data_IF_196369479230
#
_entry.id   IF_196369479230
#
_cell.length_a   1.000
_cell.length_b   1.000
_cell.length_c   1.000
_cell.angle_alpha   90.00
_cell.angle_beta   90.00
_cell.angle_gamma   90.00
#
_symmetry.space_group_name_H-M   'P 1'
#
loop_
_entity.id
_entity.type
_entity.pdbx_description
1 polymer ?
#
# COMPACT_ATOMS: atom_id res chain seq x y z
N UNK A 1 -1.71 -2.71 -25.31
CA UNK A 1 -1.77 -2.87 -24.27
C UNK A 1 -3.16 -3.04 -23.45
N UNK A 2 -3.85 -3.03 -22.14
CA UNK A 2 -4.72 -2.30 -21.78
C UNK A 2 -4.16 -1.39 -20.92
N UNK A 3 -5.01 -0.60 -21.10
CA UNK A 3 -4.92 1.38 -20.29
C UNK A 3 -4.46 0.52 -19.16
N UNK A 4 -5.42 0.25 -18.24
CA UNK A 4 -5.33 0.34 -16.37
C UNK A 4 -4.97 -1.63 -16.47
N UNK A 5 -4.47 -1.60 -15.09
CA UNK A 5 -4.04 -2.81 -14.35
C UNK A 5 -3.61 -3.59 -13.52
N UNK A 6 -3.48 -4.27 -12.65
CA UNK A 6 -2.98 -4.68 -11.55
C UNK A 6 -1.34 -5.05 -11.31
N UNK A 7 -0.66 -4.48 -10.64
CA UNK A 7 0.74 -5.45 -10.53
C UNK A 7 1.00 -5.88 -9.12
N UNK A 8 1.42 -7.25 -9.12
CA UNK A 8 2.14 -7.71 -8.12
C UNK A 8 3.60 -7.57 -8.30
N UNK A 9 3.98 -7.76 -7.43
CA UNK A 9 5.81 -8.29 -7.39
C UNK A 9 5.74 -9.36 -6.06
N UNK A 10 6.37 -10.70 -6.39
CA UNK A 10 6.43 -11.41 -5.62
C UNK A 10 7.98 -12.10 -5.78
N UNK A 11 8.44 -12.47 -4.68
CA UNK A 11 9.75 -13.46 -4.69
C UNK A 11 9.45 -14.50 -3.45
N UNK A 12 10.06 -15.54 -3.18
CA UNK A 12 9.79 -16.83 -2.69
C UNK A 12 8.63 -17.68 -2.70
N UNK A 13 8.61 -19.16 -2.89
CA UNK A 13 7.49 -19.84 -2.66
C UNK A 13 6.52 -19.71 -1.80
N UNK A 14 6.77 -19.07 -0.93
CA UNK A 14 5.85 -19.23 0.32
C UNK A 14 4.87 -18.25 0.13
N UNK A 15 4.74 -17.59 -0.85
CA UNK A 15 3.83 -16.72 -0.67
C UNK A 15 2.38 -16.79 -1.70
N UNK A 16 2.32 -17.81 -2.52
CA UNK A 16 1.47 -18.31 -3.20
C UNK A 16 0.21 -18.14 -2.64
N UNK A 17 0.08 -18.92 -1.22
CA UNK A 17 -2.01 -18.40 -1.06
C UNK A 17 -2.27 -16.96 -0.82
N UNK A 18 -1.08 -16.17 -0.33
CA UNK A 18 -1.63 -14.91 0.15
C UNK A 18 -2.17 -14.21 -1.04
N UNK A 19 -0.78 -14.21 -2.18
CA UNK A 19 -0.86 -13.67 -3.44
C UNK A 19 -2.36 -13.98 -3.99
N UNK A 20 -3.02 -15.61 -4.18
CA UNK A 20 -3.83 -15.98 -4.88
C UNK A 20 -5.14 -15.69 -4.02
N UNK A 21 -5.19 -15.16 -2.82
CA UNK A 21 -5.86 -14.41 -1.86
C UNK A 21 -6.71 -12.83 -2.63
N UNK A 22 -5.67 -12.00 -2.63
CA UNK A 22 -5.40 -11.14 -2.88
C UNK A 22 -5.82 -10.82 -4.65
N UNK A 23 -5.45 -11.42 -5.70
CA UNK A 23 -5.87 -11.56 -6.94
C UNK A 23 -7.34 -12.49 -6.89
N UNK A 24 -8.01 -12.88 -6.18
CA UNK A 24 -9.12 -13.20 -5.88
C UNK A 24 -10.11 -12.22 -5.70
N UNK A 25 -9.50 -11.50 -4.51
CA UNK A 25 -10.68 -10.35 -4.73
C UNK A 25 -10.55 -8.91 -5.56
N UNK A 26 -9.68 -9.13 -5.94
CA UNK A 26 -9.13 -8.37 -7.56
C UNK A 26 -10.47 -8.80 -8.50
N UNK A 27 -10.43 -10.08 -9.38
CA UNK A 27 -11.28 -10.87 -9.72
C UNK A 27 -12.96 -10.28 -9.72
N UNK A 28 -13.31 -10.78 -8.11
CA UNK A 28 -14.14 -10.53 -7.47
C UNK A 28 -14.91 -9.19 -7.62
N UNK A 29 -14.04 -8.05 -7.73
CA UNK A 29 -14.70 -7.08 -8.22
C UNK A 29 -14.30 -6.10 -9.31
N UNK A 30 -13.54 -6.45 -9.90
CA UNK A 30 -12.57 -5.99 -11.48
C UNK A 30 -12.33 -6.98 -11.96
N UNK A 31 -13.76 -7.77 -12.20
CA UNK A 31 -12.76 -8.84 -13.67
C UNK A 31 -12.50 -8.24 -14.76
N UNK A 32 -12.83 -7.19 -15.06
CA UNK A 32 -12.21 -6.31 -16.03
C UNK A 32 -10.57 -5.58 -16.43
N UNK A 33 -10.03 -5.58 -15.21
CA UNK A 33 -9.11 -5.43 -14.76
C UNK A 33 -7.74 -6.38 -14.86
N UNK A 34 -7.02 -6.20 -16.13
CA UNK A 34 -6.06 -7.38 -16.17
C UNK A 34 -4.69 -7.16 -14.70
N UNK A 35 -4.27 -8.87 -14.51
CA UNK A 35 -3.20 -8.62 -13.43
C UNK A 35 -1.86 -9.14 -14.38
N UNK A 36 -1.19 -8.54 -13.72
CA UNK A 36 0.34 -8.92 -14.09
C UNK A 36 0.77 -9.12 -12.94
N UNK A 37 1.01 -10.09 -12.25
CA UNK A 37 2.13 -10.92 -11.71
C UNK A 37 4.13 -11.12 -11.87
N UNK A 38 4.79 -10.20 -11.61
CA UNK A 38 6.14 -10.23 -11.96
C UNK A 38 6.33 -10.87 -10.72
N UNK A 39 7.47 -12.35 -11.30
CA UNK A 39 8.13 -13.07 -10.26
C UNK A 39 9.99 -12.72 -10.08
N UNK A 40 10.07 -12.12 -9.10
CA UNK A 40 11.60 -11.88 -9.37
C UNK A 40 12.47 -12.50 -8.57
N UNK A 41 13.61 -12.32 -8.26
CA UNK A 41 14.75 -13.74 -8.75
C UNK A 41 14.74 -13.72 -6.85
N UNK A 42 15.12 -14.95 -6.17
CA UNK A 42 14.36 -15.28 -4.73
C UNK A 42 15.75 -14.87 -3.67
N UNK A 43 16.62 -14.23 -4.29
CA UNK A 43 17.48 -13.36 -3.55
C UNK A 43 17.22 -11.70 -3.64
N UNK A 44 16.02 -11.46 -4.08
CA UNK A 44 15.89 -10.01 -3.87
C UNK A 44 14.78 -9.54 -2.61
N UNK A 45 15.17 -8.46 -2.55
CA UNK A 45 14.45 -7.87 -1.19
C UNK A 45 13.52 -7.05 -1.69
N UNK A 46 12.68 -6.23 -0.25
CA UNK A 46 11.75 -5.32 -0.24
C UNK A 46 12.36 -4.24 -1.31
N UNK A 47 13.58 -3.82 -1.41
CA UNK A 47 13.75 -2.85 -1.80
C UNK A 47 13.98 -2.92 -3.61
N UNK A 48 13.87 -3.64 -3.84
CA UNK A 48 13.14 -4.39 -5.35
C UNK A 48 12.05 -3.76 -6.07
N UNK A 49 11.05 -3.62 -5.09
CA UNK A 49 9.56 -3.02 -4.78
C UNK A 49 9.89 -1.39 -6.02
N UNK A 50 10.75 -0.80 -5.15
CA UNK A 50 11.08 0.33 -6.65
C UNK A 50 10.97 -0.05 -7.98
N UNK A 51 11.17 -1.02 -8.41
CA UNK A 51 11.68 -1.03 -9.91
C UNK A 51 10.41 -1.87 -10.57
N UNK A 52 8.87 -1.32 -10.03
CA UNK A 52 8.07 -1.97 -10.21
C UNK A 52 6.91 -0.70 -11.56
N UNK A 53 7.61 0.40 -11.46
CA UNK A 53 7.26 1.01 -12.56
C UNK A 53 8.25 0.78 -13.74
N UNK A 54 9.02 -0.05 -13.99
CA UNK A 54 9.52 -0.83 -15.08
C UNK A 54 9.07 -2.03 -15.55
N UNK A 55 8.77 -2.64 -15.25
CA UNK A 55 7.84 -3.93 -14.68
C UNK A 55 6.36 -3.93 -15.05
N UNK A 56 5.59 -3.07 -15.00
CA UNK A 56 3.63 -2.58 -15.28
C UNK A 56 3.99 -2.72 -16.66
N UNK A 57 3.03 -3.90 -17.53
CA UNK A 57 2.78 -3.48 -18.68
C UNK A 57 1.51 -2.56 -18.95
N UNK A 58 1.04 -1.64 -17.87
CA UNK A 58 0.19 -1.01 -18.08
C UNK A 58 0.21 0.44 -18.24
N UNK A 59 -0.29 1.40 -18.16
CA UNK A 59 -0.19 2.72 -18.63
C UNK A 59 -0.56 3.80 -17.55
N UNK A 60 -2.20 3.00 -17.03
CA UNK A 60 -2.31 3.08 -15.57
C UNK A 60 -2.39 2.46 -14.73
N UNK A 61 -1.55 2.05 -13.27
CA UNK A 61 -1.05 0.58 -12.83
C UNK A 61 -1.56 1.06 -11.53
N UNK A 62 -2.14 -0.12 -10.52
CA UNK A 62 -2.36 -0.04 -9.26
C UNK A 62 -0.95 -1.19 -8.73
N UNK A 63 -0.18 -0.96 -8.06
CA UNK A 63 0.84 -1.97 -7.28
C UNK A 63 -0.22 -2.17 -6.21
N UNK A 64 -0.29 -3.81 -5.71
CA UNK A 64 -0.89 -4.05 -4.45
C UNK A 64 0.21 -4.78 -3.61
N UNK A 65 0.36 -5.12 -2.53
CA UNK A 65 0.78 -5.94 -1.86
C UNK A 65 0.52 -7.26 -1.68
N UNK A 66 0.91 -8.56 -1.90
CA UNK A 66 0.33 -9.75 -1.78
C UNK A 66 -0.67 -9.89 -0.81
N UNK A 67 -0.25 -9.29 0.81
CA UNK A 67 -1.56 -9.42 1.63
C UNK A 67 -2.46 -8.29 1.98
N UNK A 68 -2.40 -8.22 0.84
CA UNK A 68 -4.03 -7.20 0.71
C UNK A 68 -5.42 -7.47 0.14
N UNK A 69 -6.24 -7.07 0.40
CA UNK A 69 -7.55 -7.71 0.03
C UNK A 69 -8.92 -6.13 -0.35
N UNK A 70 -9.12 -5.94 -1.85
CA UNK A 70 -10.19 -5.65 -2.10
C UNK A 70 -11.51 -5.81 -1.72
N UNK A 71 -11.61 -4.39 -1.43
CA UNK A 71 -13.16 -5.11 -1.08
C UNK A 71 -14.08 -3.31 -1.37
N UNK A 72 -13.38 -2.89 -2.78
CA UNK A 72 -14.45 -2.00 -3.41
C UNK A 72 -14.00 -1.58 -4.72
N UNK A 73 -14.86 -0.97 -5.35
CA UNK A 73 -14.29 -0.31 -6.54
C UNK A 73 -12.84 0.31 -6.23
N UNK A 74 -12.04 0.63 -7.18
CA UNK A 74 -10.64 1.33 -7.24
C UNK A 74 -10.93 2.20 -8.28
N UNK A 75 -11.65 2.47 -8.90
CA UNK A 75 -11.58 3.61 -10.21
C UNK A 75 -11.24 5.17 -9.55
N UNK A 76 -11.69 5.41 -8.32
CA UNK A 76 -11.12 6.78 -8.01
C UNK A 76 -9.69 6.68 -7.72
N UNK A 77 -9.13 5.82 -7.43
CA UNK A 77 -7.89 5.64 -7.51
C UNK A 77 -6.59 6.32 -8.68
N UNK A 78 -7.46 5.12 -9.75
CA UNK A 78 -6.84 4.88 -11.00
C UNK A 78 -6.50 6.60 -11.66
N UNK A 79 -8.51 7.29 -11.24
CA UNK A 79 -8.39 8.86 -11.48
C UNK A 79 -7.72 9.92 -10.88
N UNK A 80 -7.52 9.63 -9.45
CA UNK A 80 -6.35 10.69 -9.13
C UNK A 80 -5.04 10.28 -9.25
N UNK A 81 -4.50 8.75 -9.98
CA UNK A 81 -3.10 8.84 -10.52
C UNK A 81 -2.89 9.36 -11.85
N UNK A 82 -3.93 9.36 -12.39
CA UNK A 82 -4.05 9.51 -13.77
C UNK A 82 -3.91 11.62 -13.52
N UNK A 83 -4.34 12.20 -12.74
CA UNK A 83 -4.64 13.40 -12.55
C UNK A 83 -2.76 13.82 -12.03
N UNK A 84 -2.36 13.21 -10.64
CA UNK A 84 -1.56 13.97 -10.01
C UNK A 84 -0.33 12.94 -10.46
N UNK A 85 -0.66 11.88 -10.88
CA UNK A 85 0.93 10.99 -11.33
C UNK A 85 1.26 10.04 -10.40
N UNK A 86 0.38 9.87 -9.02
CA UNK A 86 0.51 9.28 -8.23
C UNK A 86 -0.61 9.58 -6.93
N UNK A 87 -1.03 8.72 -6.64
CA UNK A 87 -2.00 8.50 -5.86
C UNK A 87 -1.91 7.24 -4.77
N UNK A 88 -1.86 7.75 -3.49
CA UNK A 88 -1.53 6.19 -2.43
C UNK A 88 -2.19 6.76 -0.89
N UNK A 89 -1.92 5.92 0.47
CA UNK A 89 -2.41 6.51 1.31
C UNK A 89 -1.28 6.66 2.45
N UNK A 90 -1.20 7.91 3.00
CA UNK A 90 -0.40 8.36 4.00
C UNK A 90 -0.14 7.48 5.03
N UNK A 91 0.55 7.18 5.37
CA UNK A 91 1.28 5.51 6.23
C UNK A 91 0.64 5.96 8.28
N UNK A 92 0.31 5.19 8.96
CA UNK A 92 -0.60 4.80 10.30
C UNK A 92 0.59 5.97 10.98
N UNK A 93 1.83 5.88 10.78
CA UNK A 93 3.01 6.61 11.26
C UNK A 93 3.82 7.52 10.37
N UNK A 94 2.86 9.06 9.64
CA UNK A 94 3.10 9.74 8.81
C UNK A 94 5.10 10.28 9.16
N UNK A 95 5.54 9.55 10.11
CA UNK A 95 6.60 10.65 10.26
C UNK A 95 8.25 10.07 9.72
N UNK A 96 8.24 10.06 8.76
CA UNK A 96 9.70 9.43 8.26
C UNK A 96 11.05 9.56 9.43
N UNK A 97 11.09 10.37 10.35
CA UNK A 97 12.19 11.12 11.28
C UNK A 97 12.03 9.42 11.97
N UNK A 98 11.35 8.49 12.18
CA UNK A 98 11.11 7.41 12.96
C UNK A 98 12.21 6.45 12.00
N UNK A 99 12.54 6.91 11.11
CA UNK A 99 13.56 5.64 10.38
C UNK A 99 15.59 6.53 11.30
N UNK A 100 16.35 4.92 10.88
CA UNK A 100 17.57 6.26 11.09
C UNK A 100 18.11 7.35 10.47
N UNK A 101 17.84 7.06 9.00
CA UNK A 101 18.15 7.81 7.58
C UNK A 101 17.09 9.12 7.29
N UNK A 102 16.21 9.45 8.03
CA UNK A 102 15.55 10.70 7.79
C UNK A 102 15.24 11.50 9.05
N UNK A 103 15.22 12.51 8.44
CA UNK A 103 15.44 14.04 9.84
C UNK A 103 13.75 15.05 9.55
N UNK A 104 13.87 15.72 10.02
CA UNK A 104 12.99 16.47 10.00
C UNK A 104 11.50 16.43 9.96
N UNK A 105 10.63 16.63 9.30
CA UNK A 105 9.26 16.63 8.90
C UNK A 105 8.71 15.41 7.41
N UNK A 106 9.82 14.88 7.12
CA UNK A 106 9.26 13.95 5.83
C UNK A 106 7.91 13.02 5.92
N UNK A 107 7.35 13.50 5.40
CA UNK A 107 5.77 12.62 5.25
C UNK A 107 6.43 11.02 4.99
N UNK A 108 5.70 10.05 5.70
CA UNK A 108 5.96 8.54 5.50
C UNK A 108 4.51 8.06 4.81
N UNK A 109 4.49 7.87 3.50
CA UNK A 109 3.17 6.81 3.06
C UNK A 109 3.24 5.52 3.16
N UNK A 110 2.17 4.78 2.91
CA UNK A 110 1.97 3.11 3.00
C UNK A 110 2.29 2.80 0.85
N UNK A 111 3.45 2.11 0.58
CA UNK A 111 3.58 1.55 -0.04
C UNK A 111 3.31 0.30 -1.05
N UNK A 112 2.13 -0.25 0.42
CA UNK A 112 2.04 -1.63 0.05
C UNK A 112 0.56 -1.53 -1.37
N UNK A 113 0.20 -0.04 -1.67
CA UNK A 113 -1.00 -0.03 -2.43
C UNK A 113 -0.79 1.53 -2.94
N UNK A 114 -0.22 1.52 -4.61
CA UNK A 114 0.31 2.81 -4.90
C UNK A 114 -0.52 2.53 -6.29
N UNK A 115 -1.39 3.86 -6.41
CA UNK A 115 -1.61 3.99 -7.94
C UNK A 115 -1.08 4.83 -9.42
N UNK A 116 -0.54 4.68 -10.29
CA UNK A 116 0.65 5.69 -10.83
C UNK A 116 -0.15 5.64 -12.32
N UNK A 117 1.16 6.40 -12.68
CA UNK A 117 1.20 6.34 -14.30
C UNK A 117 2.87 6.77 -14.56
N UNK A 118 3.16 6.96 -15.86
CA UNK A 118 4.49 7.53 -16.18
C UNK A 118 4.92 8.53 -15.47
N UNK A 119 4.23 9.59 -15.09
CA UNK A 119 4.27 11.20 -14.52
C UNK A 119 4.90 10.65 -13.31
N UNK A 120 4.86 9.12 -12.80
CA UNK A 120 5.57 9.23 -11.39
C UNK A 120 6.86 8.43 -11.46
N UNK A 121 7.37 8.14 -12.63
CA UNK A 121 8.97 7.47 -13.07
C UNK A 121 9.87 7.89 -12.26
N UNK A 122 9.92 9.89 -11.99
CA UNK A 122 10.77 10.14 -11.62
C UNK A 122 10.84 9.86 -9.62
N UNK A 123 9.92 9.55 -9.19
CA UNK A 123 9.68 8.86 -7.68
C UNK A 123 10.65 8.05 -7.81
N UNK A 124 10.25 7.09 -8.99
CA UNK A 124 10.31 5.50 -8.80
C UNK A 124 12.15 5.52 -9.00
N UNK A 125 12.46 6.08 -9.76
CA UNK A 125 13.88 6.71 -9.78
C UNK A 125 14.57 6.46 -8.60
N UNK A 126 14.40 7.81 -8.05
CA UNK A 126 14.95 8.10 -6.49
C UNK A 126 14.53 7.03 -5.72
N UNK A 127 13.26 6.77 -5.74
CA UNK A 127 13.06 5.57 -4.80
C UNK A 127 14.35 4.32 -5.05
N UNK A 128 14.39 4.27 -6.06
CA UNK A 128 15.52 2.83 -6.57
C UNK A 128 16.77 3.11 -5.57
N UNK A 129 17.20 4.42 -6.19
CA UNK A 129 18.81 5.19 -5.09
C UNK A 129 18.53 5.30 -3.84
N UNK A 130 17.17 5.85 -3.91
CA UNK A 130 17.31 5.75 -2.10
C UNK A 130 17.51 4.15 -0.70
N UNK A 131 16.36 3.26 -1.63
CA UNK A 131 16.46 2.07 -0.76
C UNK A 131 17.78 1.52 -0.64
N UNK A 132 19.10 1.90 -1.76
CA UNK A 132 20.12 1.29 -1.62
C UNK A 132 21.12 2.40 -0.60
N UNK A 133 20.78 3.50 -0.26
CA UNK A 133 21.73 4.40 0.36
C UNK A 133 21.49 5.06 1.91
N UNK A 134 20.09 4.36 1.85
CA UNK A 134 19.26 5.09 3.62
C UNK A 134 19.18 3.92 4.38
N UNK A 135 19.73 4.13 5.29
CA UNK A 135 19.15 3.58 6.89
C UNK A 135 17.60 3.54 7.13
N UNK A 136 16.76 2.37 6.51
CA UNK A 136 15.47 2.34 6.67
C UNK A 136 15.46 1.32 7.79
N UNK A 137 16.18 1.18 8.90
CA UNK A 137 15.61 0.72 10.13
C UNK A 137 14.76 1.78 11.06
N UNK A 138 14.04 1.11 11.80
CA UNK A 138 13.07 1.55 12.69
C UNK A 138 13.12 1.49 13.99
N UNK A 139 12.94 1.98 15.21
CA UNK A 139 13.42 1.40 16.50
C UNK A 139 11.66 1.45 17.11
N UNK A 140 11.26 0.51 17.35
CA UNK A 140 9.94 0.50 18.39
C UNK A 140 9.72 -0.09 19.38
N UNK A 141 9.07 0.26 20.46
CA UNK A 141 8.54 -0.77 21.36
C UNK A 141 7.27 -1.84 21.28
N UNK A 142 7.67 -3.18 21.26
CA UNK A 142 6.98 -4.18 21.56
C UNK A 142 6.55 -4.04 23.08
N UNK A 143 5.30 -3.90 23.55
CA UNK A 143 5.28 -3.92 24.74
C UNK A 143 6.26 -3.22 25.55
N UNK A 144 7.08 -3.55 26.25
CA UNK A 144 8.57 -3.04 27.51
C UNK A 144 9.53 -3.22 26.50
N UNK A 145 9.44 -3.95 25.58
CA UNK A 145 10.56 -4.20 24.86
C UNK A 145 11.49 -3.45 23.77
N UNK A 146 12.13 -2.62 23.28
CA UNK A 146 12.85 -2.14 22.21
C UNK A 146 13.42 -3.08 21.52
N UNK A 147 12.25 -2.73 19.85
CA UNK A 147 13.09 -3.70 19.26
C UNK A 147 13.18 -2.96 17.72
N UNK A 148 14.37 -2.94 16.94
CA UNK A 148 14.50 -3.03 15.78
C UNK A 148 14.29 -3.86 14.68
N UNK A 149 13.53 -3.40 13.40
CA UNK A 149 13.17 -3.73 12.01
C UNK A 149 14.44 -3.21 12.01
N UNK A 150 15.01 -4.04 10.84
CA UNK A 150 16.31 -3.68 10.26
C UNK A 150 16.12 -2.90 9.16
N UNK A 151 14.99 -3.25 7.94
CA UNK A 151 15.32 -3.19 6.43
C UNK A 151 13.43 -2.51 6.57
N UNK A 152 13.07 -1.57 6.04
CA UNK A 152 12.31 -1.16 5.35
C UNK A 152 11.84 -0.23 4.09
N UNK A 153 10.96 -0.45 2.98
CA UNK A 153 10.82 -0.08 1.93
C UNK A 153 10.15 1.57 2.06
N UNK A 154 9.37 1.77 2.64
CA UNK A 154 8.74 3.42 2.67
C UNK A 154 9.61 4.09 3.28
N UNK A 155 10.84 4.11 3.93
CA UNK A 155 11.97 5.25 4.38
C UNK A 155 12.49 5.98 2.93
N UNK A 156 12.84 5.00 1.56
CA UNK A 156 13.66 4.94 0.80
C UNK A 156 12.48 5.70 -0.08
N UNK A 157 11.34 6.08 -0.19
CA UNK A 157 10.09 6.27 -0.94
C UNK A 157 9.63 7.66 0.27
N UNK A 158 9.69 7.63 0.89
CA UNK A 158 9.23 9.08 1.73
C UNK A 158 10.82 10.07 1.16
N UNK A 159 11.81 9.62 1.13
CA UNK A 159 12.60 10.64 0.89
C UNK A 159 12.76 10.72 -0.77
N UNK A 160 12.19 9.37 -1.44
CA UNK A 160 12.14 10.25 -3.13
C UNK A 160 11.06 11.00 -3.11
N UNK A 161 10.18 10.82 -2.87
CA UNK A 161 9.30 11.97 -2.93
C UNK A 161 9.43 13.47 -2.17
N UNK A 162 10.18 13.16 -0.99
CA UNK A 162 10.41 14.87 -0.39
C UNK A 162 11.58 15.18 -1.31
N UNK A 163 12.81 14.35 -2.12
CA UNK A 163 13.56 14.90 -3.35
C UNK A 163 13.24 15.48 -4.32
N UNK A 164 12.79 14.96 -5.06
CA UNK A 164 11.69 15.02 -5.95
C UNK A 164 10.96 16.49 -6.53
N UNK A 165 10.69 16.70 -4.76
CA UNK A 165 9.19 17.56 -4.59
C UNK A 165 7.93 17.17 -5.19
N UNK A 166 7.98 15.85 -5.62
CA UNK A 166 6.36 15.63 -5.97
C UNK A 166 5.64 15.69 -5.21
N UNK A 167 4.26 15.98 -5.82
CA UNK A 167 2.58 16.22 -4.58
C UNK A 167 1.70 15.10 -5.05
N UNK A 168 2.01 13.67 -4.37
CA UNK A 168 0.79 13.07 -4.85
C UNK A 168 -0.43 13.06 -4.36
N UNK A 169 -1.45 12.69 -4.78
CA UNK A 169 -2.33 12.60 -4.24
C UNK A 169 -2.96 11.74 -2.79
N UNK A 170 -3.11 12.25 -2.18
CA UNK A 170 -3.44 11.41 -0.75
C UNK A 170 -4.59 10.44 -0.64
N UNK A 171 -4.51 9.59 -1.13
CA UNK A 171 -5.99 8.63 -0.50
C UNK A 171 -6.48 8.75 1.06
N UNK A 172 -7.61 8.56 1.46
CA UNK A 172 -8.15 8.57 2.81
C UNK A 172 -7.27 6.73 3.28
N UNK A 173 -6.94 6.72 4.28
CA UNK A 173 -6.10 5.37 4.81
C UNK A 173 -7.13 3.98 4.71
N UNK A 174 -8.18 4.08 4.19
CA UNK A 174 -9.50 3.10 4.20
C UNK A 174 -8.55 2.67 2.94
N UNK A 175 -8.54 2.89 2.00
CA UNK A 175 -7.64 2.59 0.47
C UNK A 175 -6.58 1.75 0.62
N UNK A 176 -5.84 2.03 1.95
CA UNK A 176 -4.74 0.63 2.44
C UNK A 176 -4.51 0.70 4.20
N UNK A 177 -5.68 -0.02 4.44
CA UNK A 177 -6.53 -0.03 5.34
C UNK A 177 -5.53 -1.20 6.41
N UNK A 178 -4.66 -0.49 7.14
CA UNK A 178 -3.74 -1.90 8.25
C UNK A 178 -4.48 -2.27 9.79
N UNK A 179 -5.38 -3.17 10.05
CA UNK A 179 -6.18 -3.48 10.86
C UNK A 179 -4.87 -3.98 12.10
N UNK A 180 -3.88 -3.97 12.20
CA UNK A 180 -2.74 -4.31 12.89
C UNK A 180 -2.13 -2.68 13.68
N UNK A 181 -2.50 -1.74 12.96
CA UNK A 181 -2.42 0.08 13.53
C UNK A 181 -3.71 1.01 13.58
N UNK A 182 -4.52 0.58 12.79
CA UNK A 182 -5.51 1.29 12.52
C UNK A 182 -7.32 0.73 12.97
N UNK A 183 -7.99 1.05 14.24
CA UNK A 183 -8.57 0.51 15.16
C UNK A 183 -10.27 1.39 14.86
N UNK A 184 -9.86 2.49 14.19
CA UNK A 184 -11.32 2.69 13.95
C UNK A 184 -11.43 3.92 12.39
N UNK A 185 -12.08 4.18 11.85
CA UNK A 185 -12.49 4.63 10.18
C UNK A 185 -13.46 5.21 10.57
N UNK A 186 -14.22 5.99 9.36
CA UNK A 186 -15.09 6.26 8.88
C UNK A 186 -15.36 5.63 6.86
N UNK A 187 -16.38 5.39 6.87
CA UNK A 187 -17.15 5.28 5.39
C UNK A 187 -16.55 3.79 4.91
N UNK A 188 -16.52 2.91 3.76
CA UNK A 188 -16.05 1.68 3.53
C UNK A 188 -14.92 1.62 3.55
N UNK A 189 -14.10 0.05 3.98
CA UNK A 189 -12.72 0.38 3.33
C UNK A 189 -12.74 -0.18 2.01
N UNK A 190 -12.10 0.26 1.50
CA UNK A 190 -11.68 -0.25 0.51
C UNK A 190 -10.62 -1.31 -0.22
N UNK A 191 -9.45 -1.10 1.01
CA UNK A 191 -8.70 -1.86 0.62
C UNK A 191 -8.16 -2.64 1.96
N UNK A 192 -8.26 -3.32 2.17
CA UNK A 192 -7.87 -4.15 3.65
C UNK A 192 -6.19 -4.82 3.54
N UNK A 193 -5.19 -3.89 4.26
CA UNK A 193 -3.61 -4.66 4.31
C UNK A 193 -3.34 -5.31 5.23
N UNK A 194 -3.33 -7.14 5.53
CA UNK A 194 -2.96 -7.65 6.27
C UNK A 194 -2.99 -9.26 5.94
N UNK A 195 -2.19 -10.18 6.68
CA UNK A 195 -2.04 -11.00 6.63
C UNK A 195 -3.40 -12.15 6.69
N UNK A 196 -4.15 -11.31 7.73
CA UNK A 196 -5.18 -12.32 8.15
C UNK A 196 -6.78 -11.83 7.02
N UNK A 197 -7.48 -12.65 7.14
CA UNK A 197 -8.84 -12.00 6.37
C UNK A 197 -9.86 -10.68 7.04
N UNK A 198 -10.21 -9.94 6.44
CA UNK A 198 -11.38 -8.97 6.75
C UNK A 198 -12.07 -9.86 7.75
N UNK A 199 -12.81 -9.30 8.82
CA UNK A 199 -14.14 -10.05 9.75
C UNK A 199 -15.01 -9.79 8.51
N UNK A 200 -15.82 -10.56 8.65
CA UNK A 200 -17.13 -10.20 7.92
C UNK A 200 -18.04 -9.08 8.20
N UNK A 201 -17.81 -9.00 9.36
CA UNK A 201 -18.00 -7.23 9.52
C UNK A 201 -17.83 -6.26 9.04
N UNK A 202 -16.74 -6.04 9.22
CA UNK A 202 -16.03 -5.25 8.27
C UNK A 202 -16.43 -5.27 6.62
N UNK A 203 -16.07 -6.51 6.18
CA UNK A 203 -16.79 -6.74 4.58
C UNK A 203 -18.03 -6.66 4.18
N UNK A 204 -19.20 -6.29 5.22
CA UNK A 204 -20.45 -6.19 5.48
C UNK A 204 -20.61 -4.58 5.65
N UNK A 205 -20.08 -3.94 6.68
CA UNK A 205 -20.00 -2.66 6.90
C UNK A 205 -19.65 -1.54 5.26
N UNK A 206 -18.38 -2.19 4.55
CA UNK A 206 -17.55 -2.00 3.40
C UNK A 206 -18.83 -1.58 2.63
N UNK A 207 -19.35 -2.74 2.44
CA UNK A 207 -20.38 -2.72 1.63
C UNK A 207 -21.65 -1.69 1.44
N UNK A 208 -22.14 -2.00 2.57
CA UNK A 208 -23.28 -0.98 3.24
C UNK A 208 -23.27 0.37 2.77
N UNK A 209 -21.60 0.91 3.66
CA UNK A 209 -21.05 2.13 3.44
C UNK A 209 -20.62 2.77 2.12
N UNK A 210 -20.65 1.42 1.03
CA UNK A 210 -20.05 2.10 -0.74
C UNK A 210 -21.17 2.16 -0.86
N UNK A 211 -22.29 1.85 -0.89
CA UNK A 211 -23.91 2.65 -1.03
C UNK A 211 -23.77 4.00 -1.42
N UNK A 212 -24.34 4.86 -2.62
CA UNK A 212 -24.17 6.04 -2.97
C UNK A 212 -25.56 6.77 -2.23
N UNK A 213 -26.55 6.24 -1.62
CA UNK A 213 -27.48 6.90 -0.70
C UNK A 213 -26.97 6.39 0.93
N UNK A 214 -25.86 5.95 1.04
CA UNK A 214 -25.37 5.85 2.66
C UNK A 214 -25.18 7.10 3.11
N UNK A 215 -25.28 7.29 4.21
CA UNK A 215 -24.92 8.07 5.28
C UNK A 215 -23.46 7.59 6.04
N UNK A 216 -22.93 8.69 5.65
CA UNK A 216 -20.72 8.09 6.18
C UNK A 216 -21.23 8.18 7.80
N UNK A 217 -20.69 6.77 7.95
CA UNK A 217 -20.73 6.48 9.37
C UNK A 217 -19.49 6.28 10.08
N UNK A 218 -18.81 6.31 11.49
CA UNK A 218 -17.86 5.85 12.43
C UNK A 218 -17.70 4.48 12.84
N UNK A 219 -16.86 3.82 12.42
CA UNK A 219 -16.86 2.59 12.71
C UNK A 219 -15.22 2.27 13.89
N UNK A 220 -15.38 1.12 14.58
CA UNK A 220 -14.51 1.04 15.51
C UNK A 220 -14.08 -0.85 15.41
N UNK A 221 -12.80 -1.67 15.12
CA UNK A 221 -13.20 -2.68 15.27
C UNK A 221 -12.62 -3.26 16.89
N UNK A 222 -12.92 -2.30 17.75
CA UNK A 222 -12.47 -3.09 19.54
C UNK A 222 -11.49 -3.01 19.79
N UNK A 223 -10.73 -3.49 20.74
CA UNK A 223 -10.14 -3.81 21.50
C UNK A 223 -9.18 -5.37 20.68
N UNK A 224 -7.76 -5.31 20.52
CA UNK A 224 -7.25 -6.73 19.69
C UNK A 224 -7.57 -7.90 20.90
N UNK A 225 -7.40 -8.89 20.13
CA UNK A 225 -7.33 -10.09 21.47
C UNK A 225 -5.93 -9.84 22.32
N UNK A 226 -5.62 -10.03 23.32
CA UNK A 226 -4.79 -9.60 24.21
C UNK A 226 -3.65 -10.60 23.56
N UNK A 227 -2.05 -9.71 23.42
CA UNK A 227 -1.39 -10.58 23.10
C UNK A 227 -0.54 -10.94 21.61
N UNK A 228 -0.42 -9.21 20.75
CA UNK A 228 0.28 -9.05 19.86
C UNK A 228 1.29 -7.65 19.87
#
# INVERSE_FOLDING_TARGET
MADRGVVYIVWGEKIQPILQRSIASVNRLHPELPIHVETIAPDSTLLDKARMHRLTPFEETVFLDSDTVVLGRLDYGFDMAARHGLALSICECPWGRRYGGLEGDIVEYNTGVLFFTEKAHPVFDAWEACAREIDSSILFYQGTRLVRMPFNDQAGFAKAVDDTGFNPFVLPFNWNFRPLWHRSFFGPVKIWHDYSDPPAHVTQWSLNQSDPGAIIQYADLGPRPDGQ
#
